data_IF_235765940341
#
_entry.id   IF_235765940341
#
_cell.length_a   1.000
_cell.length_b   1.000
_cell.length_c   1.000
_cell.angle_alpha   90.00
_cell.angle_beta   90.00
_cell.angle_gamma   90.00
#
_symmetry.space_group_name_H-M   'P 1'
#
loop_
_entity.id
_entity.type
_entity.pdbx_description
1 polymer ?
#
# COMPACT_ATOMS: atom_id res chain seq x y z
N UNK A 1 -57.16 -44.65 63.86
CA UNK A 1 -57.83 -45.85 63.15
C UNK A 1 -57.53 -46.16 61.99
N UNK A 2 -57.35 -47.17 60.90
CA UNK A 2 -56.83 -47.13 59.26
C UNK A 2 -55.97 -46.70 58.72
N UNK A 3 -54.94 -46.99 58.56
CA UNK A 3 -54.47 -47.63 57.32
C UNK A 3 -54.96 -46.85 55.66
N UNK A 4 -54.20 -46.90 54.84
CA UNK A 4 -52.57 -47.42 54.09
C UNK A 4 -52.38 -47.01 52.90
N UNK A 5 -51.15 -46.96 52.37
CA UNK A 5 -50.00 -47.46 50.93
C UNK A 5 -49.90 -45.96 50.08
N UNK A 6 -48.72 -46.35 50.09
CA UNK A 6 -48.37 -45.62 48.89
C UNK A 6 -47.42 -44.93 47.90
N UNK A 7 -45.76 -45.13 47.25
CA UNK A 7 -45.48 -44.77 46.53
C UNK A 7 -44.30 -44.00 46.79
N UNK A 8 -42.93 -45.13 46.82
CA UNK A 8 -41.79 -44.84 46.52
C UNK A 8 -40.84 -45.02 45.13
N UNK A 9 -41.03 -45.06 43.97
CA UNK A 9 -40.26 -45.09 43.22
C UNK A 9 -40.22 -43.91 41.74
N UNK A 10 -39.93 -42.63 42.11
CA UNK A 10 -39.86 -41.74 41.17
C UNK A 10 -38.81 -40.51 41.45
N UNK A 11 -37.40 -41.35 41.50
CA UNK A 11 -36.30 -40.29 41.62
C UNK A 11 -35.25 -41.24 40.77
N UNK A 12 -34.83 -42.16 40.48
CA UNK A 12 -34.06 -43.04 40.15
C UNK A 12 -33.82 -43.05 38.37
N UNK A 13 -35.08 -42.32 37.79
CA UNK A 13 -34.94 -42.54 36.06
C UNK A 13 -35.14 -41.17 35.42
N UNK A 14 -35.05 -40.00 36.31
CA UNK A 14 -34.48 -38.65 35.60
C UNK A 14 -33.28 -38.44 35.21
N UNK A 15 -32.43 -38.89 36.22
CA UNK A 15 -30.85 -39.16 36.03
C UNK A 15 -30.05 -39.98 35.30
N UNK A 16 -30.56 -41.20 35.22
CA UNK A 16 -30.47 -42.05 33.86
C UNK A 16 -30.86 -41.94 32.52
N UNK A 17 -31.63 -40.88 32.30
CA UNK A 17 -32.34 -40.76 30.93
C UNK A 17 -31.54 -39.21 30.45
N UNK A 18 -30.97 -38.47 31.57
CA UNK A 18 -29.90 -37.50 31.31
C UNK A 18 -28.66 -37.63 30.80
N UNK A 19 -27.85 -38.74 31.42
CA UNK A 19 -26.80 -39.46 30.96
C UNK A 19 -26.69 -40.11 29.58
N UNK A 20 -28.00 -41.05 29.56
CA UNK A 20 -28.27 -41.73 28.01
C UNK A 20 -28.19 -40.78 27.05
N UNK A 21 -28.58 -39.72 26.63
CA UNK A 21 -28.48 -38.98 25.33
C UNK A 21 -27.48 -38.17 25.44
N UNK A 22 -26.30 -37.49 26.34
CA UNK A 22 -25.40 -36.98 26.49
C UNK A 22 -24.60 -37.73 25.65
N UNK A 23 -23.89 -38.72 25.69
CA UNK A 23 -23.04 -39.66 24.92
C UNK A 23 -23.18 -39.75 23.59
N UNK A 24 -24.71 -40.34 23.21
CA UNK A 24 -24.21 -40.40 21.51
C UNK A 24 -24.11 -39.03 20.58
N UNK A 25 -24.94 -38.02 21.50
CA UNK A 25 -24.13 -37.12 20.73
C UNK A 25 -23.46 -35.99 20.66
N UNK A 26 -22.22 -36.57 21.84
CA UNK A 26 -21.07 -36.20 21.66
C UNK A 26 -20.25 -37.41 20.81
N UNK A 27 -20.59 -38.17 20.96
CA UNK A 27 -20.11 -39.23 19.60
C UNK A 27 -20.37 -38.90 18.10
N UNK A 28 -21.58 -38.38 18.00
CA UNK A 28 -21.69 -37.67 16.60
C UNK A 28 -20.73 -36.60 16.12
N UNK A 29 -20.76 -35.79 17.30
CA UNK A 29 -19.54 -34.51 17.00
C UNK A 29 -18.17 -35.06 16.93
N UNK A 30 -17.68 -36.13 17.49
CA UNK A 30 -16.47 -36.77 17.05
C UNK A 30 -16.55 -37.65 15.61
N UNK A 31 -17.49 -37.65 14.92
CA UNK A 31 -17.50 -38.69 13.83
C UNK A 31 -17.71 -37.66 12.82
N UNK A 32 -17.83 -36.75 13.35
CA UNK A 32 -18.22 -35.69 11.83
C UNK A 32 -16.58 -34.75 11.80
N UNK A 33 -16.33 -34.90 12.69
CA UNK A 33 -14.69 -34.26 13.01
C UNK A 33 -13.72 -34.85 11.90
N UNK A 34 -13.87 -36.53 12.39
CA UNK A 34 -13.12 -37.87 11.82
C UNK A 34 -13.01 -37.50 10.17
N UNK A 35 -13.92 -37.58 9.34
CA UNK A 35 -14.36 -37.75 7.92
C UNK A 35 -14.35 -36.58 7.07
N UNK A 36 -13.40 -35.79 7.57
CA UNK A 36 -12.61 -34.55 6.47
C UNK A 36 -11.23 -34.67 6.14
N UNK A 37 -10.73 -35.76 6.85
CA UNK A 37 -8.85 -35.38 7.04
C UNK A 37 -8.40 -36.37 5.63
N UNK A 38 -8.57 -36.03 4.50
CA UNK A 38 -7.83 -36.53 3.45
C UNK A 38 -6.17 -36.40 3.86
N UNK A 39 -5.79 -37.57 3.90
CA UNK A 39 -4.52 -38.44 3.66
C UNK A 39 -3.63 -37.43 2.74
N UNK A 40 -2.61 -36.68 2.71
CA UNK A 40 -1.80 -36.13 1.87
C UNK A 40 -0.75 -36.64 2.27
N UNK A 41 0.33 -37.95 1.84
CA UNK A 41 1.71 -39.03 2.11
C UNK A 41 2.55 -38.03 1.79
N UNK A 42 3.59 -38.04 2.13
CA UNK A 42 5.12 -37.50 2.63
C UNK A 42 5.71 -38.04 1.39
N UNK A 43 6.32 -37.41 0.19
CA UNK A 43 7.51 -37.66 -0.21
C UNK A 43 8.64 -36.99 0.09
N UNK A 44 9.87 -37.08 0.37
CA UNK A 44 10.86 -36.40 0.19
C UNK A 44 11.73 -37.08 -0.82
N UNK A 45 12.45 -36.02 -1.22
CA UNK A 45 14.31 -35.73 -1.74
C UNK A 45 14.56 -34.93 -2.76
N UNK A 46 15.67 -35.04 -3.18
CA UNK A 46 16.60 -34.43 -2.45
C UNK A 46 17.20 -32.76 -3.04
N UNK A 47 18.11 -32.56 -1.91
CA UNK A 47 19.09 -31.14 -1.78
C UNK A 47 19.88 -31.42 -3.60
N UNK A 48 19.68 -30.01 -4.42
CA UNK A 48 20.95 -29.53 -5.44
C UNK A 48 21.15 -28.62 -5.71
N UNK A 49 22.51 -28.16 -5.25
CA UNK A 49 23.25 -26.80 -5.01
C UNK A 49 23.61 -26.34 -6.04
N UNK A 50 23.12 -24.67 -6.55
CA UNK A 50 23.86 -23.74 -6.99
C UNK A 50 24.21 -23.97 -8.33
N UNK A 51 24.04 -22.55 -9.31
CA UNK A 51 24.51 -21.83 -10.44
C UNK A 51 23.98 -20.44 -10.42
N UNK A 52 24.67 -19.38 -10.46
CA UNK A 52 24.03 -18.07 -10.21
C UNK A 52 24.23 -17.52 -11.92
N UNK A 53 22.93 -16.79 -11.76
CA UNK A 53 23.11 -16.02 -12.91
C UNK A 53 21.07 -15.43 -12.93
N UNK A 54 21.35 -14.15 -13.07
CA UNK A 54 20.14 -12.85 -13.18
C UNK A 54 18.89 -13.53 -12.94
N UNK A 55 18.38 -13.08 -11.64
CA UNK A 55 17.05 -13.34 -10.97
C UNK A 55 16.52 -12.20 -10.53
N UNK A 56 15.62 -10.82 -11.50
CA UNK A 56 14.84 -10.48 -11.57
C UNK A 56 13.83 -10.71 -12.56
N UNK A 57 12.56 -11.63 -11.45
CA UNK A 57 11.39 -12.03 -12.63
C UNK A 57 11.03 -13.24 -12.81
N UNK A 58 10.69 -14.41 -12.61
CA UNK A 58 10.48 -15.83 -13.13
C UNK A 58 9.96 -15.27 -15.01
N UNK A 59 10.94 -15.76 -16.01
CA UNK A 59 10.85 -15.74 -16.94
C UNK A 59 9.79 -16.72 -17.32
N UNK A 60 8.82 -16.48 -17.40
CA UNK A 60 7.30 -16.90 -17.68
C UNK A 60 7.28 -16.49 -19.48
N UNK A 61 6.90 -17.56 -19.84
CA UNK A 61 7.19 -18.29 -21.55
C UNK A 61 5.93 -17.54 -22.08
N UNK A 62 5.96 -16.71 -23.08
CA UNK A 62 4.22 -16.14 -23.98
C UNK A 62 3.60 -17.11 -24.75
N UNK A 63 3.12 -18.12 -24.11
CA UNK A 63 2.35 -19.22 -24.81
C UNK A 63 1.59 -19.97 -23.70
N UNK A 64 1.61 -19.80 -21.95
CA UNK A 64 1.14 -20.00 -21.36
C UNK A 64 -0.47 -19.89 -21.20
N UNK A 65 -1.78 -20.11 -21.16
CA UNK A 65 -2.95 -19.45 -20.87
C UNK A 65 -2.79 -18.96 -19.27
N UNK A 66 -2.91 -17.81 -18.87
CA UNK A 66 -2.08 -17.19 -17.35
C UNK A 66 -3.34 -17.69 -16.83
N UNK A 67 -3.07 -18.96 -16.02
CA UNK A 67 -3.69 -18.75 -14.31
C UNK A 67 -3.25 -17.37 -13.73
N UNK A 68 -4.92 -17.62 -13.53
CA UNK A 68 -5.38 -16.05 -12.18
C UNK A 68 -4.08 -15.93 -11.63
N UNK A 69 -3.68 -14.80 -11.32
CA UNK A 69 -3.09 -14.78 -9.47
C UNK A 69 -4.18 -15.73 -8.84
N UNK A 70 -4.46 -16.72 -8.41
CA UNK A 70 -5.13 -16.77 -6.90
C UNK A 70 -4.13 -15.87 -6.31
N UNK A 71 -3.87 -15.08 -5.30
CA UNK A 71 -3.31 -15.26 -3.85
C UNK A 71 -4.96 -16.15 -3.95
N UNK A 72 -4.09 -16.99 -3.37
CA UNK A 72 -4.07 -17.71 -1.66
C UNK A 72 -5.16 -17.04 -1.30
N UNK A 73 -6.09 -17.48 -1.20
CA UNK A 73 -7.14 -17.20 -0.08
C UNK A 73 -6.76 -16.16 0.63
N UNK A 74 -6.23 -14.85 0.96
CA UNK A 74 -5.75 -14.69 1.98
C UNK A 74 -6.14 -14.62 3.31
N UNK A 75 -4.71 -15.98 3.94
CA UNK A 75 -4.91 -17.36 3.98
C UNK A 75 -5.84 -16.86 5.14
N UNK A 76 -6.86 -17.65 5.56
CA UNK A 76 -8.16 -17.78 6.36
C UNK A 76 -7.60 -17.48 7.76
N UNK A 77 -7.83 -15.98 8.42
CA UNK A 77 -7.35 -15.21 8.28
C UNK A 77 -5.58 -15.60 8.75
N UNK A 78 -5.19 -14.75 7.90
CA UNK A 78 -3.07 -14.50 8.22
C UNK A 78 -3.01 -14.98 9.44
N UNK A 79 -2.59 -16.20 10.02
CA UNK A 79 -2.48 -16.42 11.59
C UNK A 79 -1.89 -15.26 12.29
N UNK A 80 -2.68 -14.87 12.98
CA UNK A 80 -2.14 -13.66 14.05
C UNK A 80 -0.88 -13.49 14.08
N UNK A 81 -0.18 -12.37 13.71
CA UNK A 81 0.81 -12.03 13.43
C UNK A 81 1.51 -12.21 15.01
N UNK A 82 2.49 -12.92 15.34
CA UNK A 82 3.16 -13.12 16.24
C UNK A 82 5.01 -13.83 15.92
N UNK A 83 5.35 -13.87 15.19
CA UNK A 83 6.49 -13.47 14.81
C UNK A 83 7.38 -12.09 14.51
N UNK A 84 7.11 -11.29 15.66
CA UNK A 84 8.08 -10.40 16.02
C UNK A 84 9.16 -10.94 16.36
N UNK A 85 10.09 -10.93 15.45
CA UNK A 85 11.48 -11.26 15.43
C UNK A 85 12.20 -10.07 16.17
N UNK A 86 13.07 -10.46 17.42
CA UNK A 86 13.61 -9.22 18.35
C UNK A 86 14.44 -8.34 17.17
N UNK A 87 14.21 -7.32 16.84
CA UNK A 87 15.42 -6.35 15.87
C UNK A 87 16.50 -6.09 16.18
N UNK A 88 17.69 -6.97 15.30
CA UNK A 88 18.92 -6.78 15.84
C UNK A 88 19.91 -5.58 15.45
N UNK A 89 19.91 -4.70 16.57
CA UNK A 89 19.87 -2.57 16.14
C UNK A 89 21.39 -3.12 16.51
N UNK A 90 22.40 -2.23 15.76
CA UNK A 90 23.51 -1.54 15.87
C UNK A 90 23.85 -0.98 17.14
N UNK A 91 23.08 -0.60 17.98
CA UNK A 91 23.20 0.47 18.99
C UNK A 91 24.22 1.77 18.45
N UNK A 92 24.36 1.79 17.16
CA UNK A 92 25.22 2.93 16.67
C UNK A 92 24.16 4.32 16.56
N UNK A 93 22.87 4.34 15.97
CA UNK A 93 22.01 5.07 15.72
C UNK A 93 21.50 5.96 16.98
N UNK A 94 21.50 7.36 16.40
CA UNK A 94 21.17 8.10 17.53
C UNK A 94 19.68 8.60 17.47
N UNK A 95 18.99 8.09 16.88
CA UNK A 95 17.45 8.61 16.55
C UNK A 95 16.69 7.79 17.31
N UNK A 96 16.11 8.83 18.03
CA UNK A 96 15.06 8.12 19.44
C UNK A 96 13.49 7.71 18.43
N UNK A 97 13.59 5.67 18.30
CA UNK A 97 12.65 5.69 17.67
C UNK A 97 10.85 5.78 18.32
N UNK A 98 11.20 5.85 19.78
CA UNK A 98 9.76 6.16 20.68
C UNK A 98 8.90 7.23 20.30
N UNK A 99 9.50 8.20 19.77
CA UNK A 99 8.85 9.42 19.16
C UNK A 99 7.77 8.94 18.45
N UNK A 100 8.36 8.04 17.49
CA UNK A 100 7.66 7.75 15.97
C UNK A 100 6.84 6.22 16.61
N UNK A 101 6.76 5.25 17.04
CA UNK A 101 6.44 4.21 17.43
C UNK A 101 5.09 3.51 16.57
N UNK A 102 4.48 4.35 16.92
CA UNK A 102 2.78 4.32 15.89
C UNK A 102 3.27 4.63 14.69
N UNK A 103 4.28 5.56 14.01
CA UNK A 103 4.49 6.02 12.59
C UNK A 103 5.04 4.75 12.24
N UNK A 104 6.24 4.32 12.60
CA UNK A 104 6.62 2.91 12.53
C UNK A 104 5.95 1.30 12.20
N UNK A 105 4.75 1.37 12.84
CA UNK A 105 3.90 0.43 12.83
C UNK A 105 3.09 0.68 11.47
N UNK A 106 2.67 1.41 11.33
CA UNK A 106 1.80 2.41 10.46
C UNK A 106 2.43 1.40 8.99
N UNK A 107 3.94 1.87 9.15
CA UNK A 107 4.75 1.51 8.02
C UNK A 107 5.17 0.55 7.78
N UNK A 108 5.18 0.02 8.70
CA UNK A 108 5.16 -1.74 8.97
C UNK A 108 4.25 -2.59 8.32
N UNK A 109 3.09 -2.19 8.48
CA UNK A 109 1.74 -2.64 7.77
C UNK A 109 1.79 -2.29 6.45
N UNK A 110 2.09 -1.04 6.29
CA UNK A 110 2.06 -0.18 4.66
C UNK A 110 2.97 -1.49 3.70
N UNK A 111 3.79 -1.70 4.08
CA UNK A 111 5.07 -2.44 4.13
C UNK A 111 5.29 -3.54 4.49
N UNK A 112 3.89 -4.16 4.39
CA UNK A 112 4.12 -5.65 4.79
C UNK A 112 4.12 -6.63 3.75
N UNK A 113 5.20 -7.30 4.11
CA UNK A 113 6.48 -8.52 3.63
C UNK A 113 5.85 -8.75 1.93
N UNK A 114 4.56 -9.40 1.95
CA UNK A 114 3.80 -10.42 0.89
C UNK A 114 3.38 -9.13 -0.14
N UNK A 115 2.96 -8.03 0.30
CA UNK A 115 2.19 -7.20 -0.30
C UNK A 115 3.45 -5.85 -0.83
N UNK A 116 4.32 -5.71 -0.14
CA UNK A 116 5.39 -4.40 -0.20
C UNK A 116 5.70 -4.56 -1.34
N UNK A 117 5.96 -5.11 -2.88
CA UNK A 117 6.71 -4.81 -4.13
C UNK A 117 5.45 -4.21 -4.94
N UNK A 118 3.85 -5.14 -4.50
CA UNK A 118 2.80 -4.96 -5.05
C UNK A 118 2.31 -3.55 -4.85
N UNK A 119 2.90 -2.90 -3.53
CA UNK A 119 2.05 -1.40 -2.83
C UNK A 119 2.89 -0.64 -3.22
N UNK A 120 4.10 -0.67 -3.51
CA UNK A 120 5.26 0.14 -3.64
C UNK A 120 5.35 1.74 -3.53
N UNK A 121 4.43 1.74 -5.14
CA UNK A 121 5.01 2.70 -5.77
C UNK A 121 3.16 3.89 -4.68
N UNK A 122 1.75 3.42 -4.41
CA UNK A 122 0.90 3.90 -3.80
C UNK A 122 1.09 4.38 -2.30
N UNK A 123 1.11 3.11 -1.29
CA UNK A 123 1.07 3.38 0.13
C UNK A 123 2.70 2.68 0.85
N UNK A 124 3.29 1.60 0.42
CA UNK A 124 4.84 1.16 1.19
C UNK A 124 5.58 2.71 0.79
N UNK A 125 6.20 2.91 -0.53
CA UNK A 125 6.99 3.77 -0.33
C UNK A 125 6.92 5.17 -0.23
N UNK A 126 5.47 5.72 -0.15
CA UNK A 126 5.07 7.18 0.56
C UNK A 126 5.26 7.14 1.81
N UNK A 127 4.79 5.83 2.52
CA UNK A 127 4.71 5.74 3.67
C UNK A 127 6.33 5.64 4.36
N UNK A 128 7.36 4.62 4.04
CA UNK A 128 8.31 5.09 4.16
C UNK A 128 9.47 6.25 4.18
N UNK A 129 9.12 7.09 2.96
CA UNK A 129 9.62 7.98 3.36
C UNK A 129 9.24 9.05 3.91
N UNK A 130 8.06 9.07 4.31
CA UNK A 130 7.55 10.14 5.28
C UNK A 130 7.99 9.77 6.36
N UNK A 131 8.12 8.42 6.84
CA UNK A 131 8.60 8.12 7.95
C UNK A 131 10.32 8.56 8.58
N UNK A 132 10.52 7.89 7.59
CA UNK A 132 12.30 9.12 7.89
C UNK A 132 12.26 10.08 7.62
N UNK A 133 11.78 10.77 6.46
CA UNK A 133 11.53 12.56 7.71
C UNK A 133 11.36 12.85 8.42
N UNK A 134 10.08 12.50 8.91
CA UNK A 134 9.51 12.52 10.36
C UNK A 134 10.84 12.32 11.32
N UNK A 135 11.29 11.10 11.19
CA UNK A 135 12.36 10.19 12.47
C UNK A 135 13.48 11.70 12.85
N UNK A 136 13.99 12.04 11.53
CA UNK A 136 14.86 12.92 11.23
C UNK A 136 14.58 14.45 11.60
N UNK A 137 13.46 14.97 11.31
CA UNK A 137 12.51 16.21 11.68
C UNK A 137 12.45 16.60 13.03
N UNK A 138 11.71 15.08 13.67
CA UNK A 138 11.63 14.76 14.98
C UNK A 138 12.62 14.93 15.92
N UNK A 139 14.05 14.07 15.75
CA UNK A 139 15.26 14.35 16.36
C UNK A 139 15.65 15.92 16.19
N UNK A 140 15.51 16.20 15.10
CA UNK A 140 16.06 18.07 15.06
C UNK A 140 15.99 19.12 16.22
N UNK A 141 14.45 18.39 16.97
CA UNK A 141 14.09 19.34 17.92
C UNK A 141 15.06 19.44 18.75
N UNK A 142 16.13 18.24 19.04
CA UNK A 142 16.46 18.09 20.54
C UNK A 142 18.29 18.34 19.93
N UNK A 143 18.43 18.22 18.48
CA UNK A 143 19.65 17.89 18.04
C UNK A 143 20.51 19.43 17.57
N UNK A 144 19.39 19.87 17.10
CA UNK A 144 18.91 21.34 16.14
C UNK A 144 20.11 21.24 14.75
N UNK A 145 19.70 20.24 14.64
CA UNK A 145 20.07 19.22 13.15
C UNK A 145 19.15 18.75 12.07
N UNK A 146 19.07 19.27 10.78
CA UNK A 146 17.99 18.57 10.16
C UNK A 146 18.30 17.53 9.01
N UNK A 147 19.89 16.70 9.30
CA UNK A 147 20.82 15.52 8.65
C UNK A 147 21.25 15.08 9.78
N UNK A 148 21.80 13.55 8.84
CA UNK A 148 22.74 12.68 9.84
C UNK A 148 23.87 12.81 9.03
N UNK A 149 25.03 12.70 9.55
CA UNK A 149 26.54 11.98 8.99
C UNK A 149 26.33 11.12 8.56
N UNK A 150 26.99 10.56 7.03
CA UNK A 150 26.99 9.66 6.22
C UNK A 150 27.48 8.09 7.28
N UNK A 151 28.17 8.02 8.17
CA UNK A 151 28.19 6.79 9.29
C UNK A 151 27.36 6.77 9.97
N UNK A 152 26.42 7.58 10.74
CA UNK A 152 25.21 7.58 11.32
C UNK A 152 24.20 7.47 10.83
N UNK A 153 24.31 7.82 9.46
CA UNK A 153 22.81 7.12 8.73
C UNK A 153 22.98 5.88 8.13
N UNK A 154 24.10 5.61 7.82
CA UNK A 154 24.09 3.80 7.65
C UNK A 154 23.41 2.99 8.64
N UNK A 155 23.73 2.98 10.08
CA UNK A 155 23.17 2.23 10.96
C UNK A 155 22.17 2.81 11.67
N UNK A 156 21.70 3.85 11.31
CA UNK A 156 20.14 4.35 11.46
C UNK A 156 19.86 4.13 10.23
N UNK A 157 19.83 3.80 9.30
CA UNK A 157 19.08 3.00 7.97
C UNK A 157 18.92 1.75 8.36
N UNK A 158 19.73 1.28 8.40
CA UNK A 158 20.47 -0.26 9.06
C UNK A 158 18.81 -0.21 9.96
N UNK A 159 19.03 0.47 11.15
CA UNK A 159 18.45 0.02 12.46
C UNK A 159 16.84 0.39 12.65
N UNK A 160 16.44 1.00 11.18
CA UNK A 160 14.76 1.31 10.99
C UNK A 160 14.50 0.02 10.19
N UNK A 161 15.82 -0.11 9.17
CA UNK A 161 14.91 -1.46 8.35
C UNK A 161 14.71 -2.67 9.26
N UNK A 162 15.55 -2.89 10.30
CA UNK A 162 15.63 -4.21 11.21
C UNK A 162 14.52 -4.04 12.14
N UNK A 163 14.21 -3.19 12.32
CA UNK A 163 12.71 -2.59 13.79
C UNK A 163 11.43 -3.16 12.60
N UNK A 164 11.63 -2.44 11.15
CA UNK A 164 10.34 -2.74 10.96
C UNK A 164 10.39 -4.40 10.26
N UNK A 165 11.05 -4.77 9.71
CA UNK A 165 10.74 -5.97 9.67
C UNK A 165 10.63 -7.13 10.70
N UNK A 166 10.96 -6.68 12.03
CA UNK A 166 10.78 -7.12 13.15
C UNK A 166 8.97 -6.94 13.44
N UNK A 167 8.57 -6.00 12.90
CA UNK A 167 7.30 -6.32 13.34
C UNK A 167 6.15 -6.59 11.54
N UNK A 168 7.06 -6.93 10.71
CA UNK A 168 6.62 -7.78 9.51
C UNK A 168 6.63 -7.31 8.40
N UNK A 169 7.22 -6.10 8.06
CA UNK A 169 7.40 -5.57 6.95
C UNK A 169 8.37 -6.50 6.08
N UNK A 170 8.28 -5.94 4.81
CA UNK A 170 9.51 -6.63 3.90
C UNK A 170 10.91 -6.62 4.09
N UNK A 171 11.66 -7.52 4.24
CA UNK A 171 13.10 -7.49 4.20
C UNK A 171 13.72 -6.69 3.28
N UNK A 172 13.47 -6.02 1.98
CA UNK A 172 14.30 -5.69 1.10
C UNK A 172 14.00 -4.16 0.70
N UNK A 173 12.94 -3.83 2.32
CA UNK A 173 12.60 -2.15 1.70
C UNK A 173 13.52 -1.06 0.98
N UNK A 174 14.67 -0.98 1.26
CA UNK A 174 15.60 -0.27 0.67
C UNK A 174 15.77 -0.59 -0.76
N UNK A 175 15.95 -1.69 -1.45
CA UNK A 175 15.29 -1.99 -2.85
C UNK A 175 14.58 -1.64 -3.53
N UNK A 176 12.94 -2.31 -2.96
CA UNK A 176 11.30 -1.90 -2.92
C UNK A 176 11.41 -0.53 -3.53
N UNK A 177 11.71 0.46 -2.19
CA UNK A 177 11.62 1.72 -2.40
C UNK A 177 12.77 3.19 -2.77
N UNK A 178 13.89 1.95 -3.42
CA UNK A 178 15.28 2.70 -3.52
C UNK A 178 15.24 4.05 -2.81
N UNK A 179 15.80 3.55 -1.33
CA UNK A 179 16.03 4.21 -0.17
C UNK A 179 17.31 3.90 0.09
N UNK A 180 18.36 4.89 0.32
CA UNK A 180 19.46 4.45 0.61
C UNK A 180 20.06 5.28 1.93
N UNK A 181 21.01 5.27 2.42
CA UNK A 181 21.60 6.08 3.19
C UNK A 181 22.03 7.49 3.13
N UNK A 182 22.41 7.72 2.05
CA UNK A 182 22.18 9.27 1.78
C UNK A 182 20.92 10.06 1.80
N UNK A 183 20.14 9.51 1.57
CA UNK A 183 18.84 10.18 2.08
C UNK A 183 18.45 10.12 3.28
N UNK A 184 19.10 10.18 4.23
CA UNK A 184 19.04 10.46 5.76
C UNK A 184 20.47 11.76 6.02
N UNK A 185 20.75 12.07 4.83
CA UNK A 185 22.15 13.14 4.96
C UNK A 185 21.85 13.94 4.49
N UNK A 186 22.77 15.05 4.52
CA UNK A 186 22.57 16.88 3.63
C UNK A 186 22.88 16.16 2.26
N UNK A 187 23.16 15.59 1.66
CA UNK A 187 23.71 15.74 0.38
C UNK A 187 24.41 16.53 0.08
N UNK A 188 24.12 17.44 -0.96
CA UNK A 188 25.28 18.64 -1.38
C UNK A 188 24.35 19.90 -0.94
N UNK A 189 23.17 19.99 0.41
CA UNK A 189 22.21 21.23 1.11
C UNK A 189 23.48 21.77 1.55
N UNK A 190 23.46 23.11 1.93
CA UNK A 190 24.38 23.75 2.63
C UNK A 190 24.48 24.22 4.15
N UNK A 191 23.11 23.96 4.21
CA UNK A 191 21.96 24.94 5.78
C UNK A 191 21.69 23.43 6.03
N UNK A 192 21.82 22.93 7.40
CA UNK A 192 21.52 21.85 8.08
C UNK A 192 21.30 22.16 9.19
N UNK A 193 21.56 23.32 10.01
CA UNK A 193 21.26 23.94 11.16
C UNK A 193 20.30 24.24 11.28
N UNK A 194 19.09 24.13 12.29
CA UNK A 194 17.51 24.96 12.45
C UNK A 194 17.83 26.52 12.38
N UNK A 195 18.15 26.95 13.13
CA UNK A 195 18.53 28.50 13.43
C UNK A 195 18.93 28.88 11.95
N UNK A 196 20.08 28.29 11.44
CA UNK A 196 20.42 28.93 9.99
C UNK A 196 19.02 28.83 9.07
N UNK A 197 19.01 27.78 9.00
CA UNK A 197 17.46 27.73 8.19
C UNK A 197 16.59 28.78 8.57
N UNK A 198 15.92 28.71 9.81
CA UNK A 198 15.01 29.72 10.11
C UNK A 198 15.34 31.24 9.68
N UNK A 199 16.73 31.51 9.97
CA UNK A 199 16.88 32.69 9.09
C UNK A 199 17.31 32.98 7.71
N UNK A 200 17.13 32.15 7.00
CA UNK A 200 17.61 31.75 5.60
C UNK A 200 15.96 31.86 4.98
N UNK A 201 15.02 31.28 5.50
CA UNK A 201 13.91 31.14 5.01
C UNK A 201 12.76 31.85 5.82
N UNK A 202 11.71 32.58 4.75
CA UNK A 202 10.48 32.53 5.58
C UNK A 202 9.51 31.80 6.17
N UNK A 203 9.72 31.15 7.44
CA UNK A 203 9.27 29.95 8.23
C UNK A 203 7.74 30.38 8.15
N UNK A 204 7.39 31.33 8.08
CA UNK A 204 5.75 31.78 8.50
C UNK A 204 4.85 31.77 7.52
N UNK A 205 5.91 31.99 6.10
CA UNK A 205 5.18 31.87 5.07
C UNK A 205 4.98 30.17 4.47
N UNK A 206 5.96 29.54 4.54
CA UNK A 206 6.28 27.91 4.49
C UNK A 206 5.33 27.03 5.14
N UNK A 207 4.81 27.75 6.32
CA UNK A 207 4.23 26.85 7.48
C UNK A 207 2.87 27.41 7.35
N UNK A 208 2.57 28.35 6.95
CA UNK A 208 0.91 28.69 6.38
C UNK A 208 0.23 28.25 4.92
N UNK A 209 1.58 27.70 3.97
CA UNK A 209 1.24 27.10 2.82
C UNK A 209 1.53 25.18 2.91
N UNK A 210 2.09 24.87 3.95
CA UNK A 210 1.99 23.46 4.00
C UNK A 210 1.29 22.76 5.74
N UNK A 211 1.18 23.54 6.77
CA UNK A 211 0.63 23.16 7.97
C UNK A 211 -0.62 22.58 7.42
N UNK A 212 -1.28 23.07 6.25
CA UNK A 212 -3.12 22.27 6.31
C UNK A 212 -2.75 22.58 4.79
N UNK A 213 -2.44 21.13 4.37
CA UNK A 213 -2.95 20.99 2.90
C UNK A 213 -4.28 19.72 2.72
N UNK A 214 -4.89 20.56 1.39
CA UNK A 214 -5.97 19.51 1.00
C UNK A 214 -5.40 18.49 -0.27
N UNK A 215 -4.76 17.64 0.02
CA UNK A 215 -4.61 16.81 -1.45
C UNK A 215 -4.59 16.63 -2.81
N UNK A 216 -6.05 17.44 -2.95
CA UNK A 216 -6.36 17.49 -4.09
C UNK A 216 -6.30 18.83 -4.73
N UNK A 217 -6.10 19.96 -4.02
CA UNK A 217 -6.23 21.22 -4.15
C UNK A 217 -4.60 21.13 -4.48
N UNK A 218 -3.74 21.06 -3.27
CA UNK A 218 -2.58 21.02 -3.82
C UNK A 218 -1.96 20.29 -4.61
N UNK A 219 -2.41 19.01 -4.98
CA UNK A 219 -1.59 18.40 -6.54
C UNK A 219 -2.01 19.36 -7.64
N UNK A 220 -3.05 20.27 -7.80
CA UNK A 220 -3.53 21.47 -8.25
C UNK A 220 -2.62 22.64 -8.84
N UNK A 221 -2.81 23.32 -7.77
CA UNK A 221 -2.48 24.48 -7.23
C UNK A 221 -0.95 24.57 -6.80
N UNK A 222 -0.52 23.47 -6.18
CA UNK A 222 0.78 23.00 -5.75
C UNK A 222 1.43 24.33 -4.76
N UNK A 223 0.52 24.93 -4.29
CA UNK A 223 0.78 25.89 -2.75
C UNK A 223 2.16 25.57 -2.01
N UNK A 224 1.41 24.77 -1.50
CA UNK A 224 2.71 24.25 -0.49
C UNK A 224 4.23 23.27 -1.47
N UNK A 225 4.01 22.59 -2.11
CA UNK A 225 5.22 22.53 -2.86
C UNK A 225 5.79 23.35 -3.91
N UNK A 226 5.41 24.64 -4.33
CA UNK A 226 5.93 25.95 -4.30
C UNK A 226 6.63 26.68 -3.27
N UNK A 227 6.06 26.53 -2.24
CA UNK A 227 6.88 27.10 -1.01
C UNK A 227 8.01 26.19 -0.69
N UNK A 228 7.83 25.11 -0.79
CA UNK A 228 9.15 23.91 -0.08
C UNK A 228 9.66 24.56 -1.60
N UNK A 229 9.09 24.71 -2.84
CA UNK A 229 10.70 24.69 -4.18
C UNK A 229 11.06 26.33 -3.84
N UNK A 230 10.66 27.67 -3.61
CA UNK A 230 10.88 28.78 -3.10
C UNK A 230 12.07 28.50 -1.76
N UNK A 231 12.04 28.19 -0.16
CA UNK A 231 12.46 27.86 0.36
C UNK A 231 13.60 27.10 0.17
N UNK A 232 13.91 25.80 -0.88
CA UNK A 232 14.98 24.89 -1.53
C UNK A 232 16.02 25.65 -2.23
N UNK A 233 15.64 26.99 -3.00
CA UNK A 233 16.38 27.39 -3.49
C UNK A 233 16.97 28.44 -3.09
N UNK A 234 16.50 29.31 -2.32
CA UNK A 234 17.17 29.89 -1.10
C UNK A 234 18.19 29.59 0.17
N UNK A 235 17.92 28.20 0.18
CA UNK A 235 18.76 27.51 1.23
C UNK A 235 19.99 26.91 -0.22
N UNK A 236 19.83 26.61 -1.12
CA UNK A 236 20.81 26.42 -2.35
C UNK A 236 21.47 27.45 -2.69
N UNK A 237 21.36 28.89 -3.03
CA UNK A 237 21.51 30.04 -3.31
C UNK A 237 23.02 30.47 -2.17
N UNK A 238 22.44 29.88 -1.06
CA UNK A 238 23.44 30.58 0.21
C UNK A 238 24.87 30.13 0.38
N UNK A 239 25.21 29.36 -0.42
CA UNK A 239 26.68 28.82 -0.44
C UNK A 239 27.26 29.35 -2.15
N UNK A 240 26.28 29.96 -2.88
CA UNK A 240 26.98 30.87 -3.58
C UNK A 240 27.23 32.40 -3.30
N UNK A 241 26.22 32.78 -2.90
CA UNK A 241 26.88 34.09 -1.94
C UNK A 241 27.78 34.35 -1.21
N UNK A 242 28.67 33.18 -0.67
CA UNK A 242 29.59 32.91 0.29
C UNK A 242 30.85 32.60 -0.50
N UNK A 243 31.03 32.90 -2.16
CA UNK A 243 31.77 32.66 -3.39
C UNK A 243 31.74 33.56 -4.65
N UNK A 244 31.10 34.64 -4.26
CA UNK A 244 30.68 35.44 -5.50
C UNK A 244 31.76 36.58 -4.88
N UNK A 245 32.96 36.47 -5.26
CA UNK A 245 33.55 37.23 -6.29
C UNK A 245 33.98 36.62 -7.30
N UNK A 246 33.26 37.37 -8.21
CA UNK A 246 33.32 37.55 -9.82
C UNK A 246 32.42 36.32 -10.25
N UNK A 247 31.35 37.21 -11.12
CA UNK A 247 30.18 37.48 -11.90
C UNK A 247 30.26 35.92 -13.04
N UNK A 248 29.38 34.81 -12.90
CA UNK A 248 28.83 34.50 -13.97
C UNK A 248 27.69 33.26 -13.19
N UNK A 249 26.54 33.98 -13.96
CA UNK A 249 25.18 33.49 -14.21
C UNK A 249 24.89 32.23 -15.05
N UNK A 250 25.35 31.13 -14.65
CA UNK A 250 25.12 30.05 -15.02
C UNK A 250 24.59 28.92 -14.40
N UNK A 251 23.35 28.82 -14.49
CA UNK A 251 22.70 27.60 -13.46
C UNK A 251 22.93 25.72 -14.17
N UNK A 252 23.88 25.62 -13.55
CA UNK A 252 24.64 24.56 -13.89
C UNK A 252 24.05 23.28 -13.39
N UNK A 253 23.92 22.48 -14.22
CA UNK A 253 23.16 20.73 -13.48
C UNK A 253 23.11 20.76 -11.81
N UNK A 254 24.43 21.03 -11.71
CA UNK A 254 24.83 21.06 -10.14
C UNK A 254 23.73 21.76 -9.65
N UNK A 255 23.66 22.97 -9.80
CA UNK A 255 22.24 23.97 -8.97
C UNK A 255 20.69 22.90 -8.73
N UNK A 256 20.23 22.28 -9.86
CA UNK A 256 19.07 21.46 -9.67
C UNK A 256 18.97 20.20 -8.89
N UNK A 257 20.31 19.58 -8.67
CA UNK A 257 20.19 18.28 -7.87
C UNK A 257 20.38 19.10 -6.30
N UNK A 258 21.02 20.17 -6.22
CA UNK A 258 21.00 20.77 -5.36
C UNK A 258 19.95 21.43 -4.76
N UNK A 259 19.17 22.05 -5.37
CA UNK A 259 17.87 22.21 -4.61
C UNK A 259 17.31 21.02 -4.47
N UNK A 260 16.74 20.24 -5.02
CA UNK A 260 16.30 18.55 -5.05
C UNK A 260 16.81 18.23 -3.35
N UNK A 261 18.18 18.47 -3.35
CA UNK A 261 18.86 17.82 -2.14
C UNK A 261 18.47 18.86 -0.86
N UNK A 262 17.93 20.01 -1.00
CA UNK A 262 17.77 20.86 -0.26
C UNK A 262 15.79 20.83 0.18
N UNK A 263 15.26 20.14 -0.77
CA UNK A 263 14.00 20.28 -0.63
C UNK A 263 13.90 18.89 0.83
N UNK A 264 14.88 18.31 0.77
CA UNK A 264 14.82 17.00 2.10
C UNK A 264 14.93 17.67 2.97
N UNK A 265 15.67 18.90 3.01
CA UNK A 265 15.57 19.66 4.39
C UNK A 265 14.64 20.12 4.66
N UNK A 266 13.98 20.72 3.69
CA UNK A 266 13.01 21.51 4.43
C UNK A 266 11.54 20.62 4.57
N UNK A 267 11.27 19.63 4.06
CA UNK A 267 10.68 19.05 4.51
C UNK A 267 10.65 18.17 5.93
N UNK A 268 12.04 17.69 6.13
CA UNK A 268 12.41 17.95 7.49
C UNK A 268 12.15 18.76 8.92
N UNK A 269 12.71 20.04 8.06
CA UNK A 269 12.25 21.12 9.11
C UNK A 269 10.96 21.27 9.15
N UNK A 270 10.01 21.17 8.30
CA UNK A 270 8.38 20.96 8.31
C UNK A 270 7.68 20.22 9.20
N UNK A 271 8.41 18.77 9.19
CA UNK A 271 7.89 17.50 10.14
C UNK A 271 8.65 18.04 11.46
N UNK A 272 9.67 18.66 11.75
CA UNK A 272 9.81 19.09 13.52
C UNK A 272 8.97 20.31 13.84
N UNK A 273 8.21 20.95 12.96
CA UNK A 273 7.16 21.73 13.35
C UNK A 273 5.60 21.15 13.32
N UNK A 274 5.62 20.32 12.83
CA UNK A 274 4.41 19.29 12.70
C UNK A 274 4.56 18.52 13.97
N UNK A 275 3.57 18.16 14.47
CA UNK A 275 3.39 16.63 15.39
C UNK A 275 3.56 15.27 14.20
N UNK A 276 3.67 14.27 14.84
CA UNK A 276 4.02 13.19 13.90
C UNK A 276 3.10 12.64 12.55
N UNK A 277 2.13 12.80 13.94
CA UNK A 277 0.62 12.10 12.54
C UNK A 277 0.31 13.15 11.56
N UNK A 278 0.33 14.79 11.78
CA UNK A 278 -0.01 15.62 10.86
C UNK A 278 1.13 15.69 9.52
N UNK A 279 2.24 15.47 10.17
CA UNK A 279 3.51 15.70 9.23
C UNK A 279 3.02 14.00 8.60
N UNK A 280 2.69 12.93 8.89
CA UNK A 280 2.55 11.91 7.90
C UNK A 280 1.46 12.75 6.77
N UNK A 281 0.26 13.12 7.28
CA UNK A 281 -1.07 13.35 6.22
C UNK A 281 -0.31 14.44 5.41
N UNK A 282 0.89 15.51 5.55
CA UNK A 282 0.82 16.54 4.87
C UNK A 282 2.32 15.70 3.77
N UNK A 283 3.44 15.00 4.66
CA UNK A 283 4.03 14.47 3.62
C UNK A 283 3.50 13.28 2.36
N UNK A 284 2.81 12.52 2.70
CA UNK A 284 1.81 12.14 2.01
C UNK A 284 0.97 12.43 1.31
N UNK A 285 0.28 13.53 1.63
CA UNK A 285 -0.58 14.31 0.37
C UNK A 285 0.65 14.66 -0.60
N UNK A 286 1.50 15.20 -0.07
CA UNK A 286 2.30 16.01 -1.02
C UNK A 286 2.93 14.99 -2.21
N UNK A 287 3.54 13.68 -1.63
CA UNK A 287 3.53 12.72 -2.47
C UNK A 287 2.50 12.13 -3.14
N UNK A 288 1.62 11.69 -2.87
CA UNK A 288 0.55 11.43 -3.47
C UNK A 288 0.32 11.86 -4.87
N UNK A 289 0.23 13.68 -4.97
CA UNK A 289 0.69 14.30 -6.02
C UNK A 289 1.29 13.72 -7.45
N UNK A 290 2.26 13.56 -6.61
CA UNK A 290 3.70 13.52 -7.54
C UNK A 290 2.96 11.83 -8.59
N UNK A 291 2.94 10.74 -7.73
CA UNK A 291 2.60 9.66 -8.28
C UNK A 291 1.24 9.32 -8.92
N UNK A 292 0.40 10.13 -8.75
CA UNK A 292 -1.17 9.96 -9.81
C UNK A 292 -0.65 10.73 -10.92
N UNK A 293 0.06 11.32 -11.10
CA UNK A 293 0.52 11.96 -12.74
C UNK A 293 0.88 11.04 -13.66
N UNK A 294 1.79 9.71 -12.78
CA UNK A 294 2.36 9.14 -14.33
C UNK A 294 2.22 7.22 -14.05
N UNK A 295 1.41 6.72 -15.10
CA UNK A 295 1.73 5.04 -14.98
C UNK A 295 2.63 4.21 -14.72
N UNK A 296 2.47 3.64 -13.34
CA UNK A 296 3.65 2.85 -12.93
C UNK A 296 4.06 1.52 -13.66
N UNK A 297 3.06 1.24 -14.66
CA UNK A 297 3.42 -0.50 -14.97
C UNK A 297 3.96 0.03 -16.23
N UNK A 298 4.80 -1.20 -16.21
CA UNK A 298 5.73 -0.94 -17.70
C UNK A 298 5.02 -2.35 -18.84
N UNK A 299 4.69 -1.84 -19.68
CA UNK A 299 4.13 -2.39 -21.01
C UNK A 299 5.13 -2.98 -21.50
N UNK A 300 4.92 -4.37 -21.81
CA UNK A 300 5.91 -5.26 -22.38
C UNK A 300 5.56 -5.31 -23.75
N UNK A 301 6.56 -6.34 -24.93
CA UNK A 301 6.09 -6.23 -26.15
C UNK A 301 4.81 -6.70 -26.48
N UNK A 302 3.79 -5.68 -27.49
CA UNK A 302 2.39 -6.00 -27.82
C UNK A 302 2.33 -6.82 -29.35
N UNK A 303 3.12 -7.24 -29.67
CA UNK A 303 3.41 -7.94 -31.32
C UNK A 303 2.27 -9.31 -31.40
N UNK A 304 1.63 -9.93 -30.03
CA UNK A 304 0.43 -11.01 -30.18
C UNK A 304 -0.73 -10.26 -30.23
N UNK A 305 -0.88 -9.03 -29.70
CA UNK A 305 -2.20 -8.06 -29.34
C UNK A 305 -2.25 -7.35 -31.05
N UNK A 306 -0.76 -6.92 -31.49
CA UNK A 306 -0.82 -6.17 -32.89
C UNK A 306 -1.49 -7.33 -33.79
N UNK A 307 -0.63 -8.45 -33.58
CA UNK A 307 -1.41 -10.32 -34.75
C UNK A 307 -2.77 -10.28 -34.48
N UNK A 308 -3.37 -10.33 -33.55
CA UNK A 308 -5.40 -10.60 -33.32
C UNK A 308 -6.12 -8.98 -33.74
N UNK A 309 -5.53 -7.84 -33.66
CA UNK A 309 -6.33 -6.75 -33.57
C UNK A 309 -5.74 -5.70 -34.56
N UNK A 310 -4.92 -6.10 -35.33
CA UNK A 310 -3.83 -5.06 -36.35
C UNK A 310 -4.75 -5.02 -37.67
N UNK A 311 -4.43 -4.20 -38.47
CA UNK A 311 -5.05 -3.89 -39.74
C UNK A 311 -6.70 -4.35 -39.72
N UNK A 312 -7.37 -3.43 -39.45
CA UNK A 312 -8.65 -4.38 -39.35
C UNK A 312 -9.23 -5.98 -38.80
N UNK A 313 -9.77 -5.40 -37.77
CA UNK A 313 -10.13 -6.90 -36.95
C UNK A 313 -10.92 -8.07 -37.62
N UNK A 314 -10.31 -9.07 -38.22
CA UNK A 314 -10.77 -9.96 -38.91
C UNK A 314 -11.44 -11.00 -38.17
N UNK A 315 -11.02 -10.93 -36.53
CA UNK A 315 -11.68 -12.06 -35.76
C UNK A 315 -11.73 -11.33 -34.31
N UNK A 316 -12.54 -10.92 -33.89
CA UNK A 316 -12.56 -10.65 -32.78
C UNK A 316 -12.47 -11.11 -31.11
N UNK A 317 -13.11 -12.37 -31.49
CA UNK A 317 -12.75 -13.71 -30.32
C UNK A 317 -11.28 -12.72 -30.08
N UNK A 318 -10.35 -13.28 -31.48
CA UNK A 318 -9.35 -13.44 -31.03
C UNK A 318 -8.25 -12.33 -30.64
N UNK A 319 -8.32 -11.49 -31.46
CA UNK A 319 -8.14 -10.15 -30.80
C UNK A 319 -8.64 -10.00 -29.14
N UNK A 320 -9.98 -10.13 -28.90
CA UNK A 320 -9.89 -9.78 -26.99
C UNK A 320 -9.52 -10.46 -26.67
N UNK A 321 -9.21 -12.09 -26.63
CA UNK A 321 -8.65 -12.96 -25.67
C UNK A 321 -6.49 -12.69 -25.54
N UNK A 322 -6.33 -11.95 -26.96
CA UNK A 322 -4.90 -11.47 -27.14
C UNK A 322 -5.00 -10.48 -26.08
N UNK A 323 -6.07 -9.43 -25.84
CA UNK A 323 -6.24 -8.10 -25.22
C UNK A 323 -6.20 -9.01 -23.35
N UNK A 324 -7.25 -9.49 -23.70
CA UNK A 324 -7.33 -10.19 -22.19
C UNK A 324 -6.36 -10.26 -21.55
N UNK A 325 -5.07 -11.43 -22.13
CA UNK A 325 -3.88 -12.06 -21.63
C UNK A 325 -3.13 -11.29 -21.27
N UNK A 326 -2.74 -9.80 -22.64
CA UNK A 326 -2.21 -8.68 -22.26
C UNK A 326 -2.42 -8.12 -20.74
N UNK A 327 -3.56 -7.43 -20.93
CA UNK A 327 -4.27 -7.41 -20.07
C UNK A 327 -3.70 -7.90 -18.28
N UNK A 328 -4.29 -8.93 -18.14
CA UNK A 328 -4.26 -10.09 -17.23
C UNK A 328 -2.65 -10.03 -16.86
N UNK A 329 -1.48 -9.55 -17.65
CA UNK A 329 0.00 -9.81 -17.28
C UNK A 329 0.26 -8.41 -16.34
N UNK A 330 -0.22 -7.44 -17.06
CA UNK A 330 0.00 -5.98 -16.50
C UNK A 330 -0.44 -6.17 -15.15
N UNK A 331 -1.98 -6.30 -14.59
CA UNK A 331 -2.59 -6.97 -13.85
C UNK A 331 -1.80 -7.03 -12.48
N UNK A 332 -1.06 -8.02 -12.86
CA UNK A 332 0.28 -9.09 -12.00
C UNK A 332 1.05 -7.93 -11.43
N UNK A 333 1.40 -6.82 -11.89
CA UNK A 333 2.55 -6.13 -11.03
C UNK A 333 2.79 -5.49 -10.19
N UNK A 334 1.14 -4.65 -10.14
CA UNK A 334 1.15 -3.69 -8.97
C UNK A 334 -0.59 -3.54 -8.66
N UNK A 335 -0.76 -2.96 -7.36
CA UNK A 335 -2.17 -2.24 -7.18
C UNK A 335 -1.85 -0.44 -7.64
N UNK A 336 -2.56 -0.14 -8.66
CA UNK A 336 -3.09 1.51 -9.07
C UNK A 336 -3.97 1.96 -8.38
N UNK A 337 -4.01 3.86 -8.30
CA UNK A 337 -4.99 4.51 -8.20
C UNK A 337 -5.89 4.46 -9.07
N UNK A 338 -6.98 4.79 -9.00
CA UNK A 338 -8.26 5.31 -10.15
C UNK A 338 -7.44 6.56 -11.36
N UNK A 339 -6.66 7.18 -10.40
CA UNK A 339 -5.91 8.64 -10.96
C UNK A 339 -4.71 7.79 -12.09
N UNK A 340 -3.72 6.77 -11.50
CA UNK A 340 -2.87 6.29 -11.85
C UNK A 340 -3.58 5.35 -12.92
N UNK A 341 -4.45 4.82 -13.09
CA UNK A 341 -5.39 3.34 -14.49
C UNK A 341 -5.87 4.24 -15.19
N UNK A 342 -6.28 5.94 -14.96
CA UNK A 342 -6.36 6.85 -16.49
C UNK A 342 -5.36 6.76 -17.53
N UNK A 343 -3.73 7.75 -16.78
CA UNK A 343 -2.79 7.22 -17.73
C UNK A 343 -2.13 6.20 -17.91
N UNK A 344 -2.30 5.55 -17.31
CA UNK A 344 -2.15 3.60 -18.05
C UNK A 344 -2.69 3.40 -19.14
N UNK A 345 -4.45 3.35 -18.69
CA UNK A 345 -5.13 3.23 -20.30
C UNK A 345 -4.59 4.24 -21.67
N UNK A 346 -4.43 5.35 -20.96
CA UNK A 346 -4.30 6.29 -22.44
C UNK A 346 -2.90 6.26 -22.60
N UNK A 347 -2.06 5.48 -22.38
CA UNK A 347 -0.18 5.33 -22.47
C UNK A 347 -0.31 4.30 -22.78
N UNK A 348 -1.27 2.64 -22.52
CA UNK A 348 -1.35 1.98 -23.34
C UNK A 348 -1.78 1.73 -24.62
N UNK A 349 -3.21 2.60 -24.54
CA UNK A 349 -3.98 3.20 -26.16
C UNK A 349 -2.57 3.79 -27.03
N UNK A 350 -2.17 4.69 -26.82
CA UNK A 350 -1.07 5.38 -27.37
C UNK A 350 -0.12 4.21 -28.31
N UNK A 351 -0.14 3.41 -27.36
CA UNK A 351 0.89 2.12 -27.73
C UNK A 351 0.55 1.31 -28.56
N UNK A 352 -1.05 1.38 -28.14
CA UNK A 352 -1.91 -0.10 -29.51
C UNK A 352 -1.80 0.47 -30.66
N UNK A 353 -2.26 1.76 -30.79
CA UNK A 353 -2.03 2.89 -32.05
C UNK A 353 -0.78 3.05 -32.74
N UNK A 354 -0.05 3.25 -32.36
CA UNK A 354 0.80 3.23 -32.98
C UNK A 354 1.87 1.76 -33.17
N UNK A 355 1.18 0.74 -32.82
CA UNK A 355 1.12 -0.56 -33.59
C UNK A 355 0.45 -1.07 -34.49
N UNK A 356 -0.41 -0.21 -35.29
CA UNK A 356 -1.37 -0.19 -36.29
C UNK A 356 -2.97 -0.49 -35.75
N UNK A 357 -3.24 -0.70 -34.45
CA UNK A 357 -4.06 -0.93 -33.95
C UNK A 357 -5.20 0.57 -34.23
N UNK A 358 -6.43 0.26 -35.29
CA UNK A 358 -7.04 1.82 -35.20
C UNK A 358 -8.30 1.74 -34.50
N UNK A 359 -8.97 0.35 -34.59
CA UNK A 359 -10.32 0.34 -33.95
C UNK A 359 -10.04 0.71 -32.18
N UNK A 360 -10.93 0.99 -31.60
CA UNK A 360 -11.04 1.03 -30.05
C UNK A 360 -11.10 -0.24 -29.74
N UNK A 361 -9.78 -1.18 -29.22
CA UNK A 361 -10.39 -2.37 -28.40
C UNK A 361 -10.79 -2.33 -27.16
N UNK A 362 -10.93 -1.35 -26.33
CA UNK A 362 -11.18 -1.11 -25.10
C UNK A 362 -12.46 -1.28 -24.83
N UNK A 363 -13.42 -0.72 -26.08
CA UNK A 363 -14.64 -1.01 -26.19
C UNK A 363 -15.23 -2.21 -26.78
N UNK A 364 -14.44 -2.61 -27.62
CA UNK A 364 -14.49 -3.94 -27.95
C UNK A 364 -14.80 -4.89 -27.39
N UNK A 365 -13.95 -5.30 -26.55
CA UNK A 365 -12.90 -5.98 -25.69
C UNK A 365 -13.79 -5.50 -23.81
N UNK A 366 -14.11 -4.78 -23.96
CA UNK A 366 -15.01 -4.39 -22.44
C UNK A 366 -14.21 -4.57 -21.18
N UNK A 367 -12.47 -3.38 -21.61
CA UNK A 367 -11.42 -2.86 -21.04
C UNK A 367 -11.86 -1.72 -20.09
N UNK A 368 -11.98 -2.22 -18.67
CA UNK A 368 -12.29 -1.02 -17.62
C UNK A 368 -10.67 -0.33 -16.81
N UNK A 369 -10.97 0.25 -16.27
CA UNK A 369 -9.58 1.02 -15.59
C UNK A 369 -9.35 -0.26 -14.55
N UNK A 370 -9.82 -0.54 -13.44
CA UNK A 370 -9.44 -2.14 -12.53
C UNK A 370 -8.83 -2.75 -13.48
N UNK A 371 -8.80 -3.07 -14.75
CA UNK A 371 -8.47 -4.14 -15.19
C UNK A 371 -7.16 -3.62 -15.57
N UNK A 372 -6.08 -2.71 -15.11
CA UNK A 372 -4.59 -2.40 -14.84
C UNK A 372 -4.29 -2.06 -13.43
N UNK A 373 -4.84 -2.76 -12.53
CA UNK A 373 -4.45 -3.13 -11.10
C UNK A 373 -5.12 -4.70 -10.96
N UNK A 374 -4.60 -5.12 -9.70
CA UNK A 374 -4.27 -6.27 -9.23
C UNK A 374 -5.54 -6.85 -8.96
N UNK A 375 -6.01 -7.95 -9.54
CA UNK A 375 -7.36 -8.61 -9.09
C UNK A 375 -6.93 -9.66 -7.64
N UNK A 376 -7.96 -9.47 -7.03
CA UNK A 376 -7.80 -9.63 -5.99
C UNK A 376 -9.78 -10.99 -5.61
N UNK A 377 -9.28 -12.16 -5.74
CA UNK A 377 -10.31 -13.08 -5.66
C UNK A 377 -11.15 -13.89 -6.72
N UNK A 378 -11.90 -14.35 -6.78
CA UNK A 378 -12.98 -14.78 -8.04
C UNK A 378 -13.47 -14.21 -8.67
N UNK A 379 -13.82 -12.94 -7.85
CA UNK A 379 -15.32 -12.21 -8.28
C UNK A 379 -14.77 -11.32 -9.29
N UNK A 380 -15.37 -10.74 -10.46
CA UNK A 380 -14.91 -10.06 -11.36
C UNK A 380 -14.38 -8.22 -11.07
N UNK A 381 -13.73 -7.93 -10.02
CA UNK A 381 -13.89 -6.48 -9.39
C UNK A 381 -12.19 -6.50 -9.04
N UNK A 382 -11.40 -5.87 -9.90
CA UNK A 382 -9.80 -5.48 -9.61
C UNK A 382 -10.37 -4.29 -8.54
N UNK A 383 -9.05 -3.93 -7.73
CA UNK A 383 -8.99 -3.04 -6.89
C UNK A 383 -8.66 -2.10 -7.20
N UNK A 384 -9.03 -1.22 -7.61
CA UNK A 384 -8.15 0.15 -7.36
C UNK A 384 -8.36 1.00 -6.02
N UNK A 385 -7.03 1.59 -5.87
CA UNK A 385 -6.64 2.64 -4.51
C UNK A 385 -7.22 3.60 -5.20
N UNK A 386 -8.03 4.17 -3.61
CA UNK A 386 -8.24 5.93 -3.51
C UNK A 386 -7.02 6.51 -3.99
N UNK A 387 -7.47 7.76 -4.73
CA UNK A 387 -6.56 8.85 -5.85
C UNK A 387 -6.09 9.50 -3.88
N UNK A 388 -6.14 9.18 -2.77
CA UNK A 388 -5.81 10.08 -1.50
C UNK A 388 -4.84 8.74 -0.97
N UNK A 389 -4.27 9.28 -0.12
CA UNK A 389 -3.26 8.34 0.11
C UNK A 389 -3.88 7.72 1.38
N UNK A 390 -4.12 6.51 1.70
CA UNK A 390 -4.90 5.43 2.67
C UNK A 390 -3.65 4.65 3.17
N UNK A 391 -3.97 4.35 4.57
CA UNK A 391 -2.90 3.69 5.13
C UNK A 391 -3.62 1.60 4.42
N UNK A 392 -2.62 0.89 4.41
CA UNK A 392 -3.27 -0.38 4.89
C UNK A 392 -3.40 -0.72 6.09
N UNK A 393 -4.91 -1.32 6.84
CA UNK A 393 -5.41 -1.95 7.69
C UNK A 393 -4.52 -3.64 8.32
N UNK A 394 -4.57 -3.78 9.36
CA UNK A 394 -4.03 -4.73 10.37
C UNK A 394 -5.48 -5.11 11.30
N UNK A 395 -5.54 -6.26 10.78
CA UNK A 395 -7.59 -6.67 11.75
C UNK A 395 -6.80 -8.31 12.08
N UNK A 396 -7.38 -8.88 12.57
CA UNK A 396 -7.48 -10.33 12.80
C UNK A 396 -7.80 -11.55 11.79
N UNK A 397 -7.96 -10.58 10.13
CA UNK A 397 -8.41 -11.52 9.52
C UNK A 397 -6.80 -10.99 8.79
N UNK A 398 -5.82 -10.39 8.85
CA UNK A 398 -4.57 -9.84 8.44
C UNK A 398 -4.22 -8.48 7.83
N UNK A 399 -3.91 -8.35 6.93
CA UNK A 399 -3.40 -6.89 6.17
C UNK A 399 -4.97 -6.95 4.71
N UNK A 400 -5.07 -6.06 5.04
CA UNK A 400 -6.16 -5.31 4.27
C UNK A 400 -6.27 -3.79 3.67
N UNK A 401 -6.48 -3.18 2.65
CA UNK A 401 -6.98 -2.18 2.16
C UNK A 401 -7.80 -1.62 1.75
N UNK A 402 -7.97 -0.38 1.31
CA UNK A 402 -9.25 0.13 0.81
C UNK A 402 -9.14 0.73 -0.68
N UNK A 403 -10.62 -0.64 -1.21
CA UNK A 403 -10.66 -0.33 -2.50
C UNK A 403 -11.75 0.97 -3.12
N UNK A 404 -11.66 1.35 -4.36
CA UNK A 404 -12.37 3.01 -4.84
C UNK A 404 -13.38 2.08 -5.37
N UNK A 405 -14.77 0.95 -4.63
CA UNK A 405 -15.31 0.21 -5.37
C UNK A 405 -16.62 0.66 -6.65
N UNK A 406 -15.67 1.66 -7.01
CA UNK A 406 -16.68 2.53 -8.58
C UNK A 406 -16.35 1.97 -9.78
N UNK A 407 -15.59 0.98 -9.57
CA UNK A 407 -14.33 -0.27 -10.38
C UNK A 407 -14.87 -0.06 -12.06
N UNK A 408 -15.88 -0.39 -12.35
CA UNK A 408 -16.57 -0.41 -14.07
C UNK A 408 -16.43 0.97 -14.83
N UNK A 409 -15.31 1.78 -14.62
CA UNK A 409 -15.41 2.99 -15.55
C UNK A 409 -14.14 2.35 -16.80
N UNK A 410 -15.15 2.42 -18.07
CA UNK A 410 -14.75 1.82 -19.02
C UNK A 410 -13.11 2.94 -19.12
N UNK A 411 -12.31 2.03 -19.84
CA UNK A 411 -11.27 2.69 -20.07
C UNK A 411 -10.77 3.40 -21.40
N UNK A 412 -10.25 4.96 -21.15
CA UNK A 412 -10.08 5.77 -22.00
C UNK A 412 -9.72 5.39 -23.46
N UNK A 413 -10.08 5.31 -24.63
CA UNK A 413 -9.40 5.05 -26.19
C UNK A 413 -9.04 6.20 -26.30
N UNK A 414 -7.20 6.83 -26.37
CA UNK A 414 -7.14 8.09 -26.99
C UNK A 414 -7.42 8.35 -28.34
N UNK A 415 -8.06 9.28 -28.29
CA UNK A 415 -8.63 10.18 -29.75
C UNK A 415 -7.33 10.64 -30.72
N UNK A 416 -6.78 11.36 -31.64
CA UNK A 416 -6.31 11.87 -32.11
C UNK A 416 -5.49 12.93 -31.89
N UNK A 417 -6.35 13.73 -30.96
CA UNK A 417 -6.20 15.04 -30.44
C UNK A 417 -5.81 15.44 -28.95
N UNK A 418 -5.91 14.32 -28.45
CA UNK A 418 -6.24 14.10 -26.66
C UNK A 418 -4.40 14.27 -26.44
N UNK A 419 -3.78 14.80 -26.19
CA UNK A 419 -2.88 14.67 -24.69
C UNK A 419 -2.83 14.70 -23.53
N UNK A 420 -2.10 14.38 -23.01
CA UNK A 420 -2.72 13.92 -21.47
C UNK A 420 -3.30 14.75 -20.55
N UNK A 421 -4.14 14.68 -20.44
CA UNK A 421 -5.18 16.35 -20.06
C UNK A 421 -4.65 15.96 -18.36
N UNK A 422 -4.33 17.11 -17.78
CA UNK A 422 -4.19 17.20 -16.88
C UNK A 422 -5.41 16.99 -15.81
N UNK A 423 -5.65 16.20 -14.51
CA UNK A 423 -6.78 16.53 -13.96
C UNK A 423 -7.30 17.74 -13.46
N UNK A 424 -6.35 18.66 -13.40
CA UNK A 424 -6.80 20.53 -12.83
C UNK A 424 -7.18 21.03 -14.20
N UNK A 425 -7.18 20.68 -15.08
CA UNK A 425 -7.65 21.90 -16.43
C UNK A 425 -8.84 21.31 -16.94
N UNK A 426 -9.81 20.18 -16.18
CA UNK A 426 -10.33 19.40 -16.77
C UNK A 426 -11.54 19.63 -15.68
N UNK A 427 -12.71 20.64 -16.47
CA UNK A 427 -13.80 20.65 -15.87
C UNK A 427 -14.55 19.00 -16.41
N UNK A 428 -13.72 17.68 -15.95
CA UNK A 428 -14.67 16.30 -15.95
C UNK A 428 -14.96 16.45 -14.35
N UNK A 429 -16.37 16.09 -15.03
CA UNK A 429 -16.94 16.08 -13.67
C UNK A 429 -16.45 14.51 -13.16
N UNK A 430 -15.39 14.56 -12.18
CA UNK A 430 -14.74 13.73 -11.46
C UNK A 430 -16.16 13.69 -11.02
N UNK A 431 -16.85 12.23 -11.04
CA UNK A 431 -17.90 11.52 -10.03
C UNK A 431 -17.69 12.08 -8.70
N UNK A 432 -18.74 12.87 -8.76
CA UNK A 432 -18.58 13.37 -6.92
C UNK A 432 -18.84 11.93 -6.30
N UNK A 433 -17.63 11.89 -5.47
CA UNK A 433 -17.41 11.08 -4.30
C UNK A 433 -18.96 10.77 -4.09
N UNK A 434 -19.66 9.94 -4.31
CA UNK A 434 -21.00 9.61 -3.72
C UNK A 434 -20.65 9.66 -2.12
N UNK A 435 -21.08 10.21 -0.78
CA UNK A 435 -21.16 10.55 0.17
C UNK A 435 -21.09 8.98 0.60
N UNK A 436 -20.17 8.92 1.60
CA UNK A 436 -19.86 7.51 2.49
C UNK A 436 -21.29 6.95 2.61
N UNK A 437 -21.39 5.96 2.40
CA UNK A 437 -23.09 5.16 2.87
C UNK A 437 -22.47 4.98 4.55
N UNK A 438 -22.88 5.44 5.00
CA UNK A 438 -22.99 5.35 6.46
C UNK A 438 -23.00 3.97 6.68
N UNK A 439 -22.32 3.09 7.45
CA UNK A 439 -22.35 1.92 7.64
C UNK A 439 -23.64 1.49 7.46
N UNK A 440 -24.31 0.33 6.59
CA UNK A 440 -25.32 -0.67 7.18
C UNK A 440 -25.02 -1.42 8.05
N UNK A 441 -25.01 -1.21 9.36
CA UNK A 441 -24.95 -2.13 10.74
C UNK A 441 -25.40 -2.95 9.93
N UNK A 442 -25.14 -4.27 9.26
CA UNK A 442 -25.51 -5.19 8.59
C UNK A 442 -26.07 -6.05 10.24
N UNK A 443 -26.96 -6.69 9.75
CA UNK A 443 -27.64 -7.40 10.54
C UNK A 443 -27.44 -8.73 11.65
N UNK A 444 -25.79 -9.03 11.84
CA UNK A 444 -24.74 -9.65 12.20
C UNK A 444 -25.04 -9.69 13.44
N UNK A 445 -25.60 -8.70 14.45
CA UNK A 445 -25.46 -8.90 15.88
C UNK A 445 -26.45 -9.13 16.83
N UNK A 446 -27.73 -9.60 16.05
CA UNK A 446 -28.57 -10.28 16.94
C UNK A 446 -28.55 -11.96 17.10
N UNK A 447 -28.09 -12.53 16.02
CA UNK A 447 -28.15 -13.84 16.15
C UNK A 447 -26.92 -14.37 16.82
N UNK A 448 -25.74 -13.51 17.13
CA UNK A 448 -24.63 -13.83 17.84
C UNK A 448 -24.87 -13.50 19.56
N UNK A 449 -26.10 -12.37 19.57
CA UNK A 449 -26.55 -11.93 21.16
C UNK A 449 -27.37 -13.00 21.48
N UNK A 450 -28.11 -13.73 20.88
CA UNK A 450 -29.48 -14.73 20.81
C UNK A 450 -28.40 -16.15 21.28
N UNK A 451 -27.48 -16.37 20.73
CA UNK A 451 -26.50 -17.38 21.04
C UNK A 451 -25.96 -17.48 22.16
N UNK A 452 -25.27 -16.48 21.78
CA UNK A 452 -24.70 -16.26 23.80
C UNK A 452 -25.42 -16.47 24.76
N UNK A 453 -26.91 -15.94 24.59
CA UNK A 453 -27.98 -15.58 26.22
C UNK A 453 -28.61 -17.54 25.72
N UNK A 454 -28.42 -17.86 25.04
CA UNK A 454 -29.17 -19.75 24.67
C UNK A 454 -28.03 -20.15 25.41
N UNK A 455 -26.65 -20.29 25.07
CA UNK A 455 -25.30 -20.72 25.44
C UNK A 455 -25.34 -20.49 27.24
N UNK A 456 -25.53 -19.28 27.56
CA UNK A 456 -25.39 -18.78 28.93
C UNK A 456 -26.35 -19.56 30.18
N UNK A 457 -27.88 -19.68 29.26
CA UNK A 457 -29.19 -20.19 30.10
C UNK A 457 -28.93 -21.89 29.89
N UNK A 458 -28.60 -22.11 29.42
CA UNK A 458 -28.25 -23.53 28.94
C UNK A 458 -27.30 -23.67 30.33
N UNK A 459 -26.17 -23.03 30.25
CA UNK A 459 -25.30 -23.50 31.87
C UNK A 459 -25.89 -22.93 32.53
N UNK A 460 -26.79 -21.88 33.06
CA UNK A 460 -27.64 -22.02 33.86
C UNK A 460 -28.34 -23.14 34.48
N UNK A 461 -28.95 -23.60 33.22
CA UNK A 461 -29.69 -25.03 33.83
C UNK A 461 -29.19 -25.66 34.17
N UNK A 462 -28.10 -26.36 34.00
CA UNK A 462 -27.03 -27.11 34.04
C UNK A 462 -26.34 -27.09 36.25
N UNK A 463 -27.04 -26.14 36.35
CA UNK A 463 -25.45 -25.76 37.42
C UNK A 463 -26.87 -25.33 38.67
N UNK A 464 -28.37 -25.10 38.02
CA UNK A 464 -29.80 -25.53 39.08
C UNK A 464 -29.80 -26.52 38.80
#
# INVERSE_FOLDING_TARGET
MVSLFGGKEIEGMKEMVSLKLTVPIFMLFLCLHICCGSTLTYVKDPVLTIKQEDSMLPMISPTGTPQPFLPLLAPSPLAPFTNATVPKLSGLCTLNFSVAESLMSVTSVDCWSVFAPLLANVICCPQLEATLTILLGQSSKETNVLALNGTVAKHCLSDIEQILVGQGANDSLAQICSVHSSNLTYASCPVIDVNEFEDTVDTSKLLAACEKIDPVKECCAQTCQNAILEAATRIASKASDLLSTDGAHDILPDGVSKVNDCKSIVLRWLASKLNPSHAKEVLRGLSNCKINKVCPLVFPNMKHVAMGCGNGISNQTACCTAMESYVSHLQKQSFITNLQALDCAASLGMKLRKSNITENVYSLCHISLKDFSLQVGNQVSGCLLPSLPSDATFDSSGVSFLCDLNDNIPAPWPTSSQGAGSSCSKNVKIPALPAAASAESGLYNDDVMLSLLLASGVVLMMIL
#
